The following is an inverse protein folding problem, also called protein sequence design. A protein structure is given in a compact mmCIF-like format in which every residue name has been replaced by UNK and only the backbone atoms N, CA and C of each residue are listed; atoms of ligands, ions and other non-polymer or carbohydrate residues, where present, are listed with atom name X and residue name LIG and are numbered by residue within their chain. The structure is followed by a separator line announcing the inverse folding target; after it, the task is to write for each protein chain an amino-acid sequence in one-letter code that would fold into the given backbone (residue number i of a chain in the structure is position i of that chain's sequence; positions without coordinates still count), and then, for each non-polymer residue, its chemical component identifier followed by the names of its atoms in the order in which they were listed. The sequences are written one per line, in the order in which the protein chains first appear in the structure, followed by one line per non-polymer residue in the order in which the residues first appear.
data_IF_063535207615
#
_entry.id   IF_063535207615
#
_cell.length_a   1.000
_cell.length_b   1.000
_cell.length_c   1.000
_cell.angle_alpha   90.00
_cell.angle_beta   90.00
_cell.angle_gamma   90.00
#
_symmetry.space_group_name_H-M   'P 1'
#
loop_
_entity.id
_entity.type
_entity.pdbx_description
1 polymer ?
#
# COMPACT_ATOMS: atom_id res chain seq x y z
N UNK A 1 -35.01 -46.36 -11.10
CA UNK A 1 -33.92 -46.42 -10.48
C UNK A 1 -33.42 -44.84 -10.63
N UNK A 2 -34.03 -44.53 -9.81
CA UNK A 2 -33.19 -43.25 -9.82
C UNK A 2 -32.00 -42.89 -8.40
N UNK A 3 -30.79 -42.81 -9.20
CA UNK A 3 -29.42 -42.45 -7.86
C UNK A 3 -29.56 -40.89 -6.80
N UNK A 4 -29.31 -40.67 -5.75
CA UNK A 4 -29.69 -39.59 -5.33
C UNK A 4 -27.98 -39.79 -5.22
N UNK A 5 -27.89 -37.94 -5.99
CA UNK A 5 -26.65 -37.28 -5.84
C UNK A 5 -26.88 -36.79 -4.60
N UNK A 6 -25.96 -37.87 -3.35
CA UNK A 6 -25.39 -36.75 -2.37
C UNK A 6 -24.53 -35.68 -2.76
N UNK A 7 -25.25 -34.77 -2.85
CA UNK A 7 -24.60 -33.41 -2.37
C UNK A 7 -23.77 -33.32 -1.05
N UNK A 8 -22.41 -33.30 -1.43
CA UNK A 8 -21.55 -33.67 -0.20
C UNK A 8 -21.17 -31.79 0.03
N UNK A 9 -22.10 -31.70 1.65
CA UNK A 9 -21.87 -30.37 2.14
C UNK A 9 -20.80 -30.28 2.83
N UNK A 10 -19.99 -29.32 2.12
CA UNK A 10 -18.31 -28.70 2.41
C UNK A 10 -18.83 -27.82 3.62
N UNK A 11 -18.45 -27.83 4.74
CA UNK A 11 -18.68 -26.78 5.77
C UNK A 11 -17.14 -26.14 5.64
N UNK A 12 -17.54 -24.64 5.33
CA UNK A 12 -16.27 -23.50 5.60
C UNK A 12 -16.50 -22.62 6.37
N UNK A 13 -15.13 -22.71 7.17
CA UNK A 13 -14.70 -21.52 8.29
C UNK A 13 -14.35 -20.79 8.11
N UNK A 14 -14.24 -19.29 8.56
CA UNK A 14 -13.91 -18.25 7.87
C UNK A 14 -13.36 -17.38 9.77
N UNK A 15 -12.19 -17.48 9.84
CA UNK A 15 -11.68 -16.33 10.94
C UNK A 15 -11.96 -15.15 11.16
N UNK A 16 -12.19 -14.45 11.91
CA UNK A 16 -13.10 -13.27 12.67
C UNK A 16 -11.72 -12.23 12.04
N UNK A 17 -10.86 -12.80 12.63
CA UNK A 17 -9.38 -11.85 12.23
C UNK A 17 -8.66 -11.84 11.15
N UNK A 18 -9.29 -13.01 10.15
CA UNK A 18 -8.70 -12.81 8.72
C UNK A 18 -9.43 -10.99 7.97
N UNK A 19 -8.16 -11.10 7.18
CA UNK A 19 -8.23 -9.49 6.51
C UNK A 19 -7.18 -8.88 6.35
N UNK A 20 -7.95 -7.41 6.69
CA UNK A 20 -6.58 -6.42 6.87
C UNK A 20 -6.35 -6.00 8.18
N UNK A 21 -5.15 -5.91 8.78
CA UNK A 21 -4.84 -5.13 10.04
C UNK A 21 -5.08 -3.66 9.62
N UNK A 22 -4.95 -3.18 10.99
CA UNK A 22 -5.06 -1.51 11.51
C UNK A 22 -3.93 -0.64 10.33
N UNK A 23 -2.95 -1.57 10.39
CA UNK A 23 -1.52 -0.99 9.33
C UNK A 23 -1.66 -0.82 7.81
N UNK A 24 -2.19 -2.37 7.61
CA UNK A 24 -2.43 -2.23 6.02
C UNK A 24 -3.68 -0.89 5.70
N UNK A 25 -4.48 -1.20 6.19
CA UNK A 25 -6.11 -0.24 6.30
C UNK A 25 -5.37 1.37 6.34
N UNK A 26 -4.62 1.50 6.96
CA UNK A 26 -4.20 2.74 7.12
C UNK A 26 -3.09 3.31 5.82
N UNK A 27 -2.32 3.17 5.55
CA UNK A 27 -1.58 2.90 4.67
C UNK A 27 -2.37 3.05 3.42
N UNK A 28 -3.06 2.15 2.80
CA UNK A 28 -4.44 1.89 1.55
C UNK A 28 -4.68 3.68 1.61
N UNK A 29 -5.54 3.49 2.93
CA UNK A 29 -6.64 5.25 3.37
C UNK A 29 -5.78 6.48 2.69
N UNK A 30 -4.67 6.42 3.49
CA UNK A 30 -3.62 7.41 2.99
C UNK A 30 -3.17 7.46 1.75
N UNK A 31 -2.63 6.48 1.04
CA UNK A 31 -2.38 6.71 -0.44
C UNK A 31 -4.05 6.83 -1.35
N UNK A 32 -5.14 6.48 -1.38
CA UNK A 32 -6.36 6.96 -1.62
C UNK A 32 -6.70 8.21 -1.50
N UNK A 33 -6.60 9.13 -0.35
CA UNK A 33 -6.65 10.33 -0.15
C UNK A 33 -5.69 11.25 -0.47
N UNK A 34 -4.52 10.78 -0.63
CA UNK A 34 -3.91 11.75 -1.24
C UNK A 34 -4.06 11.16 -3.23
N UNK A 35 -3.97 10.50 -3.45
CA UNK A 35 -4.66 10.21 -4.82
C UNK A 35 -6.04 11.27 -5.83
N UNK A 36 -6.75 10.85 -4.87
CA UNK A 36 -8.18 11.61 -5.02
C UNK A 36 -7.64 13.31 -5.39
N UNK A 37 -6.87 13.65 -4.79
CA UNK A 37 -6.26 15.36 -4.48
C UNK A 37 -5.22 15.38 -5.79
N UNK A 38 -5.66 14.23 -6.62
CA UNK A 38 -4.87 14.28 -7.76
C UNK A 38 -3.10 14.50 -7.92
N UNK A 39 -2.74 14.13 -9.59
CA UNK A 39 -1.41 14.09 -9.23
C UNK A 39 -0.59 12.69 -9.14
N UNK A 40 0.81 12.83 -9.41
CA UNK A 40 1.61 11.69 -9.05
C UNK A 40 1.64 11.47 -7.94
N UNK A 41 1.42 9.82 -7.13
CA UNK A 41 1.67 9.82 -5.68
C UNK A 41 3.00 8.70 -5.72
N UNK A 42 4.21 8.67 -5.22
CA UNK A 42 5.61 7.89 -5.00
C UNK A 42 5.24 6.94 -3.83
N UNK A 43 5.15 5.69 -3.85
CA UNK A 43 5.50 5.35 -2.96
C UNK A 43 6.97 4.40 -2.60
N UNK A 44 7.40 5.01 -1.95
CA UNK A 44 8.76 4.10 -1.41
C UNK A 44 8.77 2.67 -0.92
N UNK A 45 9.13 1.66 -2.26
CA UNK A 45 8.88 0.08 -1.75
C UNK A 45 7.08 -0.04 -2.13
N UNK A 46 6.75 -1.34 -2.00
CA UNK A 46 5.51 -1.72 -2.39
C UNK A 46 4.41 -1.30 -1.02
N UNK A 47 3.51 -0.58 -1.00
CA UNK A 47 2.76 -0.22 -0.24
C UNK A 47 2.26 -0.96 0.78
N UNK A 48 1.65 -2.64 0.20
CA UNK A 48 1.17 -3.51 0.92
C UNK A 48 2.10 -4.94 0.58
N UNK A 49 2.26 -6.22 0.63
CA UNK A 49 2.69 -7.04 -0.22
C UNK A 49 1.43 -8.03 -0.59
N UNK A 50 0.44 -7.36 -1.40
CA UNK A 50 -0.77 -7.56 -1.84
C UNK A 50 -0.80 -7.30 -3.57
N UNK A 51 -0.50 -7.88 -4.38
CA UNK A 51 -0.31 -7.78 -5.70
C UNK A 51 -1.60 -6.81 -6.39
N UNK A 52 -2.91 -7.11 -6.55
CA UNK A 52 -4.14 -6.63 -6.65
C UNK A 52 -4.44 -5.26 -5.81
N UNK A 53 -3.52 -5.16 -5.01
CA UNK A 53 -4.11 -3.79 -4.50
C UNK A 53 -2.90 -2.82 -4.96
N UNK A 54 -1.74 -3.02 -4.85
CA UNK A 54 -0.72 -2.56 -5.62
C UNK A 54 -0.98 -2.22 -7.22
N UNK A 55 -1.76 -3.28 -8.06
CA UNK A 55 -2.40 -2.92 -9.50
C UNK A 55 -3.30 -1.75 -9.34
N UNK A 56 -4.41 -1.72 -8.33
CA UNK A 56 -5.48 -1.35 -7.97
C UNK A 56 -4.90 0.22 -8.35
N UNK A 57 -4.15 0.59 -7.12
CA UNK A 57 -3.64 1.93 -7.19
C UNK A 57 -2.55 2.65 -8.02
N UNK A 58 -1.87 1.57 -8.86
CA UNK A 58 -0.84 1.66 -9.66
C UNK A 58 -1.40 2.54 -10.83
N UNK A 59 -2.55 1.87 -10.85
CA UNK A 59 -3.87 2.79 -11.93
C UNK A 59 -4.36 3.44 -11.07
N UNK A 60 -4.62 3.83 -10.18
CA UNK A 60 -5.47 5.06 -9.53
C UNK A 60 -3.70 6.20 -9.54
N UNK A 61 -2.85 6.24 -10.18
CA UNK A 61 -1.48 7.19 -9.74
C UNK A 61 -0.81 6.74 -9.46
N UNK A 62 -0.29 5.65 -8.45
CA UNK A 62 0.75 5.20 -7.04
C UNK A 62 1.89 4.95 -8.20
N UNK A 63 3.23 5.02 -7.99
CA UNK A 63 4.47 5.05 -8.71
C UNK A 63 4.91 4.11 -7.55
N UNK A 64 5.35 2.78 -7.91
CA UNK A 64 6.07 2.40 -6.50
C UNK A 64 8.12 2.83 -6.93
N UNK A 65 8.44 3.18 -6.12
CA UNK A 65 9.65 3.42 -5.93
C UNK A 65 10.69 2.62 -5.49
N UNK A 66 11.98 2.37 -5.63
CA UNK A 66 13.40 2.16 -4.61
C UNK A 66 13.76 3.21 -4.27
N UNK A 67 14.87 3.53 -3.44
CA UNK A 67 15.59 4.29 -2.20
C UNK A 67 16.40 4.61 -3.74
N UNK A 68 17.09 4.12 -4.74
CA UNK A 68 17.94 4.71 -5.93
C UNK A 68 17.22 5.73 -5.98
N UNK A 69 16.17 5.45 -6.64
CA UNK A 69 14.86 6.50 -7.13
C UNK A 69 14.46 7.57 -6.91
N UNK A 70 14.37 7.48 -5.16
CA UNK A 70 13.79 8.36 -4.44
C UNK A 70 15.59 9.72 -4.49
N UNK A 71 16.62 9.21 -5.08
CA UNK A 71 17.57 10.13 -4.63
C UNK A 71 17.22 11.43 -5.91
N UNK A 72 17.05 10.52 -6.61
CA UNK A 72 16.34 11.22 -8.15
C UNK A 72 15.37 13.00 -8.14
N UNK A 73 14.37 12.45 -7.32
CA UNK A 73 13.34 13.13 -7.03
C UNK A 73 13.08 14.03 -6.25
N UNK A 74 12.58 15.25 -6.77
CA UNK A 74 12.85 16.69 -6.10
C UNK A 74 11.16 17.37 -6.05
N UNK A 75 10.90 17.65 -5.05
CA UNK A 75 9.81 18.54 -5.15
C UNK A 75 8.48 17.68 -5.45
N UNK A 76 8.64 16.62 -5.30
CA UNK A 76 6.90 15.84 -5.34
C UNK A 76 6.58 15.18 -3.59
N UNK A 77 5.76 14.14 -3.77
CA UNK A 77 5.42 13.91 -2.64
C UNK A 77 5.78 12.34 -2.66
N UNK A 78 6.08 11.96 -1.50
CA UNK A 78 6.44 10.05 -1.48
C UNK A 78 5.79 9.66 -0.17
N UNK A 79 4.87 8.21 -0.35
CA UNK A 79 4.17 7.85 0.47
C UNK A 79 5.78 6.48 1.35
N UNK A 80 5.64 6.71 2.84
CA UNK A 80 6.40 5.82 3.34
C UNK A 80 5.38 4.64 3.80
N UNK A 81 5.38 3.47 3.83
CA UNK A 81 4.70 2.06 3.72
C UNK A 81 5.16 2.22 5.19
N UNK A 82 4.32 0.90 5.62
CA UNK A 82 3.86 0.72 7.24
C UNK A 82 4.90 0.57 7.94
N UNK A 83 5.85 -0.30 7.48
CA UNK A 83 7.06 -0.36 8.00
C UNK A 83 7.91 0.28 8.12
N UNK A 84 8.24 1.81 7.83
CA UNK A 84 9.10 2.70 8.03
C UNK A 84 9.92 3.05 7.28
N UNK A 85 10.90 4.09 7.82
CA UNK A 85 12.09 4.08 7.16
C UNK A 85 13.03 4.45 8.27
N UNK A 86 14.91 4.55 8.03
CA UNK A 86 15.85 4.91 8.48
C UNK A 86 15.88 6.39 8.79
N UNK A 87 16.35 7.40 9.24
CA UNK A 87 16.61 8.89 9.65
C UNK A 87 17.28 9.78 8.25
N UNK A 88 17.91 8.76 7.50
CA UNK A 88 18.54 9.24 6.49
C UNK A 88 17.70 9.49 5.16
N UNK A 89 16.27 8.59 5.19
CA UNK A 89 15.34 8.71 4.21
C UNK A 89 14.34 10.29 4.41
N UNK A 90 14.65 10.57 5.60
CA UNK A 90 14.17 11.77 5.77
C UNK A 90 14.71 13.14 5.85
N UNK A 91 15.87 12.92 6.00
CA UNK A 91 16.86 13.83 5.56
C UNK A 91 16.79 14.22 4.04
N UNK A 92 16.92 13.04 3.13
CA UNK A 92 16.97 12.96 1.97
C UNK A 92 15.82 13.91 1.67
N UNK A 93 14.81 13.43 2.31
CA UNK A 93 13.27 14.25 1.93
C UNK A 93 13.27 15.78 1.84
N UNK A 94 13.42 15.88 2.76
CA UNK A 94 14.06 17.56 3.69
C UNK A 94 14.94 18.54 2.29
N UNK A 95 16.04 18.08 2.15
CA UNK A 95 16.84 18.04 1.13
C UNK A 95 16.33 18.16 -0.46
N UNK A 96 15.71 17.67 -1.03
CA UNK A 96 15.03 17.71 -1.99
C UNK A 96 13.15 18.17 -2.25
N UNK A 97 13.38 18.69 -0.67
CA UNK A 97 11.50 19.19 -0.90
C UNK A 97 10.30 18.36 -1.21
N UNK A 98 10.95 16.81 -0.94
CA UNK A 98 9.93 16.31 -1.05
C UNK A 98 8.94 16.31 0.47
N UNK A 99 7.81 16.16 -0.01
CA UNK A 99 6.70 16.28 0.74
C UNK A 99 6.36 14.57 1.71
N UNK A 100 6.77 14.05 2.50
CA UNK A 100 6.50 12.73 3.01
C UNK A 100 4.97 12.23 3.52
N UNK A 101 4.27 11.51 3.10
CA UNK A 101 3.13 11.10 3.65
C UNK A 101 3.32 9.87 4.31
N UNK A 102 3.68 10.00 5.77
CA UNK A 102 4.21 9.04 6.46
C UNK A 102 2.74 7.94 7.10
N UNK A 103 2.63 6.67 6.29
CA UNK A 103 1.78 5.30 6.84
C UNK A 103 2.46 4.49 7.72
N UNK A 104 3.73 4.51 8.37
CA UNK A 104 4.05 4.09 9.43
C UNK A 104 3.19 3.56 10.48
N UNK A 105 3.06 1.86 10.71
CA UNK A 105 2.14 1.59 12.07
C UNK A 105 3.05 2.50 12.77
N UNK A 106 2.47 2.04 14.33
CA UNK A 106 2.08 2.97 15.09
C UNK A 106 2.78 1.88 16.32
#
# INVERSE_FOLDING_TARGET
MYNELKTNIVQIEIDNGSGFCFGVTTAIKKAEEELAKGGKLYCLGDIVHNGMEVERLHEAGLITIDHEQMEELQGVKVLLRAHGEPPETYALAERNNIEIIDATCP
#
